data_IF_040526728241
#
_entry.id   IF_040526728241
#
_cell.length_a   1.000
_cell.length_b   1.000
_cell.length_c   1.000
_cell.angle_alpha   90.00
_cell.angle_beta   90.00
_cell.angle_gamma   90.00
#
_symmetry.space_group_name_H-M   'P 1'
#
loop_
_entity.id
_entity.type
_entity.pdbx_description
1 polymer ?
#
# COMPACT_ATOMS: atom_id res chain seq x y z
N UNK A 1 -54.35 -54.98 13.35
CA UNK A 1 -55.63 -53.51 13.89
C UNK A 1 -55.23 -53.00 12.73
N UNK A 2 -55.82 -53.28 11.58
CA UNK A 2 -56.84 -52.69 11.54
C UNK A 2 -57.07 -51.45 11.64
N UNK A 3 -57.29 -50.36 10.39
CA UNK A 3 -58.29 -50.49 9.24
C UNK A 3 -57.72 -48.50 8.40
N UNK A 4 -57.08 -49.09 7.09
CA UNK A 4 -58.14 -48.37 5.75
C UNK A 4 -57.86 -46.87 6.11
N UNK A 5 -57.93 -46.18 5.43
CA UNK A 5 -59.17 -46.09 4.12
C UNK A 5 -57.98 -44.40 2.97
N UNK A 6 -57.85 -44.96 1.59
CA UNK A 6 -57.30 -44.09 0.60
C UNK A 6 -58.64 -43.23 0.27
N UNK A 7 -57.87 -42.32 -0.35
CA UNK A 7 -59.04 -41.55 -1.88
C UNK A 7 -58.02 -40.12 -2.13
N UNK A 8 -57.55 -40.26 -3.14
CA UNK A 8 -57.77 -39.79 -4.32
C UNK A 8 -58.25 -38.16 -4.92
N UNK A 9 -57.27 -37.83 -6.14
CA UNK A 9 -57.30 -37.20 -7.25
C UNK A 9 -57.89 -35.66 -6.49
N UNK A 10 -57.55 -34.69 -7.48
CA UNK A 10 -57.73 -34.27 -8.70
C UNK A 10 -57.46 -32.98 -9.36
N UNK A 11 -56.81 -33.31 -9.91
CA UNK A 11 -56.33 -31.47 -11.32
C UNK A 11 -57.86 -30.50 -11.74
N UNK A 12 -56.89 -29.54 -11.71
CA UNK A 12 -57.72 -28.23 -12.52
C UNK A 12 -56.34 -26.90 -12.79
N UNK A 13 -55.73 -27.33 -13.81
CA UNK A 13 -55.89 -26.56 -14.89
C UNK A 13 -56.96 -25.10 -15.16
N UNK A 14 -56.23 -24.58 -16.21
CA UNK A 14 -55.86 -23.52 -17.31
C UNK A 14 -56.74 -22.29 -16.71
N UNK A 15 -56.61 -21.29 -17.09
CA UNK A 15 -56.31 -20.72 -18.72
C UNK A 15 -55.79 -19.45 -19.20
N UNK A 16 -54.95 -18.79 -20.07
CA UNK A 16 -54.54 -18.03 -21.36
C UNK A 16 -55.18 -16.56 -21.07
N UNK A 17 -53.95 -15.72 -21.17
CA UNK A 17 -53.86 -15.42 -22.63
C UNK A 17 -54.78 -13.83 -22.98
N UNK A 18 -53.89 -13.11 -23.27
CA UNK A 18 -54.11 -11.94 -24.68
C UNK A 18 -53.19 -11.05 -25.27
N UNK A 19 -52.73 -11.65 -26.23
CA UNK A 19 -52.01 -10.76 -27.30
C UNK A 19 -52.70 -10.07 -28.03
N UNK A 20 -52.38 -8.86 -28.86
CA UNK A 20 -53.27 -8.38 -29.98
C UNK A 20 -52.40 -7.29 -30.47
N UNK A 21 -51.62 -7.67 -31.56
CA UNK A 21 -50.90 -6.94 -32.55
C UNK A 21 -51.89 -6.77 -33.33
N UNK A 22 -51.10 -5.84 -34.39
CA UNK A 22 -51.37 -6.35 -36.07
C UNK A 22 -52.06 -4.96 -36.87
N UNK A 23 -51.23 -4.38 -37.59
CA UNK A 23 -51.24 -3.42 -39.18
C UNK A 23 -51.67 -1.99 -38.94
N UNK A 24 -51.24 -1.28 -39.73
CA UNK A 24 -50.49 -1.22 -41.56
C UNK A 24 -51.84 -0.64 -42.26
N UNK A 25 -51.88 0.62 -43.00
CA UNK A 25 -51.78 0.95 -44.41
C UNK A 25 -51.41 2.19 -44.65
N UNK A 26 -51.40 2.53 -46.09
CA UNK A 26 -50.57 3.24 -46.79
C UNK A 26 -50.74 4.17 -47.53
N UNK A 27 -50.91 5.59 -47.94
CA UNK A 27 -50.66 6.40 -49.13
C UNK A 27 -49.64 7.34 -49.09
N UNK A 28 -49.90 7.88 -50.57
CA UNK A 28 -48.70 8.85 -51.15
C UNK A 28 -49.04 10.13 -51.71
N UNK A 29 -48.07 11.02 -52.55
CA UNK A 29 -47.83 11.90 -53.13
C UNK A 29 -47.87 13.40 -52.45
N UNK A 30 -46.72 14.34 -52.39
CA UNK A 30 -45.72 14.75 -53.65
C UNK A 30 -45.29 16.07 -53.18
N UNK A 31 -43.65 15.91 -53.62
CA UNK A 31 -42.44 17.15 -53.75
C UNK A 31 -42.62 18.05 -52.70
N UNK A 32 -41.72 18.89 -52.54
CA UNK A 32 -40.69 20.01 -52.62
C UNK A 32 -39.30 19.32 -52.40
N UNK A 33 -38.51 20.43 -53.32
CA UNK A 33 -36.70 20.02 -52.92
C UNK A 33 -36.79 21.15 -52.18
N UNK A 34 -35.40 21.35 -50.93
CA UNK A 34 -34.50 22.12 -50.34
C UNK A 34 -33.55 21.66 -50.01
N UNK A 35 -32.53 22.25 -50.65
CA UNK A 35 -31.38 21.91 -50.28
C UNK A 35 -30.83 22.56 -49.31
N UNK A 36 -30.07 21.88 -47.78
CA UNK A 36 -29.69 22.46 -47.51
C UNK A 36 -28.42 21.58 -46.17
N UNK A 37 -27.09 22.65 -46.73
CA UNK A 37 -25.57 22.09 -46.58
C UNK A 37 -26.14 22.21 -45.23
N UNK A 38 -25.92 20.60 -44.45
CA UNK A 38 -25.71 20.34 -43.06
C UNK A 38 -24.01 20.37 -42.90
N UNK A 39 -23.15 21.74 -42.50
CA UNK A 39 -22.04 21.50 -41.74
C UNK A 39 -21.76 20.60 -40.78
N UNK A 40 -20.91 19.81 -40.73
CA UNK A 40 -20.70 18.91 -39.36
C UNK A 40 -20.49 19.62 -38.05
N UNK A 41 -21.24 20.03 -37.38
CA UNK A 41 -20.81 20.64 -36.13
C UNK A 41 -19.69 19.35 -35.66
N UNK A 42 -18.62 19.42 -35.33
CA UNK A 42 -17.62 19.35 -34.54
C UNK A 42 -17.65 19.78 -33.01
N UNK A 43 -18.59 18.76 -32.46
CA UNK A 43 -18.83 18.80 -30.76
C UNK A 43 -17.17 18.44 -29.58
N UNK A 44 -17.03 20.01 -29.49
CA UNK A 44 -15.87 20.45 -29.02
C UNK A 44 -16.32 19.98 -27.29
N UNK A 45 -16.39 19.36 -26.66
CA UNK A 45 -16.86 19.07 -25.02
C UNK A 45 -16.12 20.12 -24.91
N UNK A 46 -16.28 21.31 -23.81
CA UNK A 46 -15.23 22.13 -22.79
C UNK A 46 -14.24 20.97 -21.90
N UNK A 47 -13.57 20.66 -22.43
CA UNK A 47 -12.53 20.66 -21.76
C UNK A 47 -12.01 21.53 -20.26
N UNK A 48 -13.07 21.68 -19.49
CA UNK A 48 -12.95 22.56 -18.12
C UNK A 48 -11.31 21.95 -17.80
N UNK A 49 -10.64 23.13 -18.45
CA UNK A 49 -8.98 22.86 -17.68
C UNK A 49 -9.72 23.42 -16.41
N UNK A 50 -9.11 23.00 -15.50
CA UNK A 50 -9.83 23.03 -13.74
C UNK A 50 -8.37 23.54 -13.06
N UNK A 51 -7.75 24.92 -14.13
CA UNK A 51 -6.68 25.88 -13.62
C UNK A 51 -6.65 26.13 -12.06
N UNK A 52 -6.81 25.41 -11.15
CA UNK A 52 -6.86 25.63 -9.71
C UNK A 52 -5.35 25.69 -9.53
N UNK A 53 -4.73 26.09 -9.09
CA UNK A 53 -3.06 26.26 -8.59
C UNK A 53 -3.60 26.23 -7.15
N UNK A 54 -3.49 24.59 -6.64
CA UNK A 54 -3.28 24.56 -4.95
C UNK A 54 -2.41 25.33 -4.48
N UNK A 55 -2.30 26.52 -4.44
CA UNK A 55 -0.75 26.84 -3.71
C UNK A 55 -1.09 26.83 -1.70
N UNK A 56 -1.81 25.67 -1.27
CA UNK A 56 -1.64 26.13 0.52
C UNK A 56 -1.98 24.01 0.07
N UNK A 57 -0.52 23.04 -0.31
CA UNK A 57 -0.60 21.91 0.32
C UNK A 57 0.36 22.49 2.04
N UNK A 58 -0.48 21.82 2.57
CA UNK A 58 0.11 22.21 4.14
C UNK A 58 0.29 20.82 4.56
N UNK A 59 1.72 20.22 4.76
CA UNK A 59 1.96 19.15 5.07
C UNK A 59 2.21 19.36 6.75
N UNK A 60 1.17 18.48 7.57
CA UNK A 60 1.16 17.55 9.09
C UNK A 60 2.34 16.82 9.37
N UNK A 61 2.79 17.11 10.67
CA UNK A 61 3.63 16.02 10.92
C UNK A 61 3.36 15.49 12.17
N UNK A 62 3.54 13.86 12.34
CA UNK A 62 3.20 13.33 13.76
C UNK A 62 4.34 12.49 14.35
N UNK A 63 4.40 12.57 15.87
CA UNK A 63 5.82 11.86 16.36
C UNK A 63 5.20 10.59 16.47
N UNK A 64 6.33 9.60 16.17
CA UNK A 64 6.31 8.07 16.42
C UNK A 64 6.82 7.60 17.70
N UNK A 65 6.78 6.29 17.72
CA UNK A 65 7.47 5.64 18.78
C UNK A 65 8.71 5.74 18.81
N UNK A 66 9.45 5.95 17.39
CA UNK A 66 10.65 5.77 17.21
C UNK A 66 11.24 7.78 16.98
N UNK A 67 11.74 7.69 18.06
CA UNK A 67 12.84 9.29 18.10
C UNK A 67 13.80 9.52 16.86
N UNK A 68 13.95 8.92 15.87
CA UNK A 68 14.75 9.09 15.16
C UNK A 68 13.26 9.22 13.71
N UNK A 69 12.54 8.86 14.11
CA UNK A 69 11.33 9.12 12.85
C UNK A 69 10.01 9.66 13.30
N UNK A 70 9.70 10.73 12.12
CA UNK A 70 8.68 11.45 11.60
C UNK A 70 7.49 10.96 10.99
N UNK A 71 6.28 10.91 10.85
CA UNK A 71 5.53 11.04 10.41
C UNK A 71 5.30 12.52 9.26
N UNK A 72 4.82 12.61 7.91
CA UNK A 72 4.61 13.70 7.65
C UNK A 72 2.97 13.09 6.77
N UNK A 73 2.40 13.86 6.64
CA UNK A 73 1.06 13.98 6.23
C UNK A 73 0.73 14.57 5.12
N UNK A 74 0.60 14.83 4.01
CA UNK A 74 0.56 16.24 2.94
C UNK A 74 -0.65 16.22 2.72
N UNK A 75 -1.69 15.81 3.47
CA UNK A 75 -2.91 15.72 2.71
C UNK A 75 -3.85 15.43 1.94
N UNK A 76 -2.91 14.36 0.85
CA UNK A 76 -3.04 13.85 -0.21
C UNK A 76 -2.50 12.56 -0.03
N UNK A 77 -3.46 11.35 -1.14
CA UNK A 77 -2.92 10.16 -1.24
C UNK A 77 -1.20 10.28 -1.74
N UNK A 78 -0.23 9.28 -0.78
CA UNK A 78 1.18 9.25 -1.33
C UNK A 78 1.49 8.50 -2.23
N UNK A 79 0.82 7.22 -2.31
CA UNK A 79 0.46 5.96 -2.78
C UNK A 79 -0.72 5.89 -3.77
N UNK A 80 -0.51 5.33 -5.10
CA UNK A 80 -1.73 5.14 -5.69
C UNK A 80 -2.65 4.06 -5.10
N UNK A 81 -3.79 3.91 -5.06
CA UNK A 81 -4.53 2.20 -4.77
C UNK A 81 -4.53 1.17 -5.29
N UNK A 82 -3.24 1.37 -6.41
CA UNK A 82 -2.68 -0.21 -7.13
C UNK A 82 -2.07 -0.42 -6.11
N UNK A 83 -1.13 -0.08 -5.11
CA UNK A 83 -0.28 0.00 -3.77
C UNK A 83 -1.02 -0.35 -2.74
N UNK A 84 -1.35 -2.08 -2.05
CA UNK A 84 -1.93 -2.43 -1.02
C UNK A 84 -1.49 -2.03 -0.55
N UNK A 85 0.55 -2.22 -0.20
CA UNK A 85 0.99 -2.23 0.85
C UNK A 85 2.33 -0.78 0.78
N UNK A 86 2.36 -0.33 1.90
CA UNK A 86 3.99 0.75 1.43
C UNK A 86 4.97 0.23 0.87
N UNK A 87 6.25 1.27 0.94
CA UNK A 87 7.35 0.81 -0.06
C UNK A 87 8.36 1.28 0.93
N UNK A 88 9.24 0.95 1.19
CA UNK A 88 10.35 1.01 2.02
C UNK A 88 11.22 1.31 1.65
N UNK A 89 12.40 2.31 1.11
CA UNK A 89 13.29 2.87 1.11
C UNK A 89 14.53 2.68 1.67
N UNK A 90 15.53 2.29 1.54
CA UNK A 90 16.66 2.71 2.26
C UNK A 90 17.74 3.27 0.87
N UNK A 91 18.99 3.71 0.95
CA UNK A 91 19.76 4.62 0.04
C UNK A 91 20.27 3.90 -0.79
N UNK A 92 21.11 2.56 -0.46
CA UNK A 92 21.25 1.28 -1.11
C UNK A 92 20.38 0.54 -1.86
N UNK A 93 18.60 0.69 -1.53
CA UNK A 93 17.73 -0.60 -2.30
C UNK A 93 17.53 -0.15 -3.74
N UNK A 94 17.48 -0.84 -4.58
CA UNK A 94 17.61 -0.55 -6.23
C UNK A 94 15.74 -0.11 -6.05
N UNK A 95 15.49 -0.13 -4.87
CA UNK A 95 13.63 0.47 -5.12
C UNK A 95 13.37 1.96 -4.81
N UNK A 96 14.54 2.37 -4.65
CA UNK A 96 14.74 3.91 -4.67
C UNK A 96 14.57 4.09 -6.53
N UNK A 97 15.25 3.73 -7.16
CA UNK A 97 15.20 3.75 -8.68
C UNK A 97 13.99 4.36 -9.05
N UNK A 98 13.06 3.72 -8.45
CA UNK A 98 11.77 3.45 -8.51
C UNK A 98 10.70 5.01 -8.22
N UNK A 99 11.35 5.94 -7.27
CA UNK A 99 10.72 6.99 -7.06
C UNK A 99 11.32 7.96 -7.28
N UNK A 100 11.09 9.11 -8.12
CA UNK A 100 11.51 10.47 -7.78
C UNK A 100 11.50 11.61 -6.68
N UNK A 101 10.46 10.77 -5.68
CA UNK A 101 10.04 11.78 -4.63
C UNK A 101 11.59 10.75 -3.81
N UNK A 102 11.57 9.82 -3.49
CA UNK A 102 12.14 9.39 -2.19
C UNK A 102 14.19 9.05 -2.85
N UNK A 103 14.54 9.85 -4.25
CA UNK A 103 15.56 9.85 -4.94
C UNK A 103 15.90 11.75 -4.66
N UNK A 104 14.99 12.56 -4.49
CA UNK A 104 14.46 14.03 -3.84
C UNK A 104 15.29 14.09 -2.33
N UNK A 105 14.35 12.95 -1.52
CA UNK A 105 14.22 13.08 -0.44
C UNK A 105 15.81 12.74 0.52
N UNK A 106 16.26 11.63 -0.55
CA UNK A 106 17.57 11.07 -0.27
C UNK A 106 18.96 11.83 -0.63
N UNK A 107 18.28 13.07 -0.98
CA UNK A 107 19.62 14.27 -1.44
C UNK A 107 20.10 14.80 -0.14
N UNK A 108 18.41 15.17 0.93
CA UNK A 108 18.86 15.67 2.18
C UNK A 108 19.95 14.62 3.11
N UNK A 109 20.67 15.08 3.15
CA UNK A 109 22.10 14.76 4.25
C UNK A 109 21.17 14.66 5.45
N UNK A 110 21.95 13.15 6.34
CA UNK A 110 21.23 12.52 7.57
C UNK A 110 19.75 11.76 7.64
N UNK A 111 19.26 11.66 6.15
CA UNK A 111 18.37 10.80 5.84
C UNK A 111 18.50 9.01 6.23
N UNK A 112 18.25 8.08 6.94
CA UNK A 112 18.74 6.58 6.30
C UNK A 112 17.54 5.86 6.34
N UNK A 113 15.90 6.15 6.24
CA UNK A 113 15.57 5.23 5.54
C UNK A 113 14.07 6.48 5.33
N UNK A 114 13.31 6.10 4.11
CA UNK A 114 11.85 6.24 3.52
C UNK A 114 10.97 5.72 3.76
N UNK A 115 9.45 5.73 4.31
CA UNK A 115 8.86 4.78 3.94
C UNK A 115 7.60 5.48 3.38
N UNK A 116 7.01 4.94 2.31
CA UNK A 116 5.71 5.78 1.83
C UNK A 116 4.52 4.68 2.13
N UNK A 117 3.46 5.08 3.04
CA UNK A 117 2.51 4.03 2.76
C UNK A 117 1.09 5.24 1.95
N UNK A 118 -0.19 5.03 1.60
CA UNK A 118 -1.34 4.89 1.15
C UNK A 118 -1.39 6.82 1.18
N UNK A 119 -1.11 7.30 2.19
CA UNK A 119 -1.57 8.57 3.03
C UNK A 119 -0.70 9.52 3.55
N UNK A 120 0.74 8.30 4.32
CA UNK A 120 1.97 9.51 4.93
C UNK A 120 2.72 8.71 4.61
N UNK A 121 4.13 9.74 4.14
CA UNK A 121 5.60 9.17 4.26
C UNK A 121 6.26 9.25 5.57
N UNK A 122 7.03 8.39 6.14
CA UNK A 122 7.33 8.06 7.35
C UNK A 122 8.69 8.32 6.97
N UNK A 123 9.88 9.20 7.78
CA UNK A 123 11.01 9.63 7.10
C UNK A 123 11.80 9.41 8.50
N UNK A 124 13.20 8.66 8.06
CA UNK A 124 13.75 8.00 9.43
C UNK A 124 15.24 8.94 9.44
N UNK A 125 15.76 9.68 10.68
CA UNK A 125 17.32 10.43 10.36
C UNK A 125 18.22 9.31 10.76
N UNK A 126 19.45 9.86 10.55
CA UNK A 126 20.34 9.25 11.37
C UNK A 126 20.66 9.72 12.91
N UNK A 127 21.41 8.66 13.95
CA UNK A 127 21.22 9.15 15.30
C UNK A 127 21.91 10.64 15.43
N UNK A 128 23.17 11.11 14.87
CA UNK A 128 23.79 12.05 14.84
C UNK A 128 23.01 13.65 14.41
N UNK A 129 21.76 13.51 13.91
CA UNK A 129 21.62 14.85 13.07
C UNK A 129 19.94 14.94 13.98
N UNK A 130 19.38 16.25 14.06
CA UNK A 130 18.61 17.30 14.49
C UNK A 130 17.53 17.45 13.68
N UNK A 131 16.16 17.47 14.02
CA UNK A 131 15.31 17.53 13.01
C UNK A 131 14.83 19.21 12.56
N UNK A 132 15.49 19.72 13.20
CA UNK A 132 15.20 21.40 12.99
C UNK A 132 15.62 22.03 12.29
N UNK A 133 16.53 21.40 11.30
CA UNK A 133 17.30 21.66 10.24
C UNK A 133 16.67 21.19 8.85
N UNK A 134 16.49 19.33 9.65
CA UNK A 134 16.30 18.49 8.50
C UNK A 134 14.75 18.59 7.88
N UNK A 135 13.84 19.25 8.90
CA UNK A 135 12.41 19.69 8.46
C UNK A 135 12.15 20.67 7.93
N UNK A 136 12.98 21.64 7.34
CA UNK A 136 12.84 22.75 6.61
C UNK A 136 12.77 22.05 5.09
N UNK A 137 14.02 21.81 4.91
CA UNK A 137 14.29 20.97 3.36
C UNK A 137 13.63 19.36 3.25
N UNK A 138 12.91 18.25 3.89
CA UNK A 138 12.35 17.63 3.65
C UNK A 138 10.60 18.39 3.60
N UNK A 139 10.24 19.52 3.71
CA UNK A 139 9.38 20.32 3.65
C UNK A 139 9.23 20.65 2.03
N UNK A 140 10.56 21.96 2.17
CA UNK A 140 10.57 21.80 0.82
C UNK A 140 10.38 21.46 -0.43
N UNK A 141 11.22 19.75 -0.21
CA UNK A 141 11.24 18.69 -1.01
C UNK A 141 9.87 18.29 -1.48
N UNK A 142 8.77 17.85 -0.65
CA UNK A 142 7.65 17.52 -0.55
C UNK A 142 6.83 18.10 -1.05
N UNK A 143 6.71 19.26 -0.60
CA UNK A 143 5.81 20.87 -1.33
C UNK A 143 6.47 21.09 -3.06
N UNK A 144 7.93 21.19 -3.50
CA UNK A 144 8.04 21.20 -4.47
C UNK A 144 7.73 20.27 -5.75
N UNK A 145 8.26 19.23 -5.09
CA UNK A 145 7.33 17.26 -5.71
C UNK A 145 6.00 17.32 -6.06
N UNK A 146 5.80 17.52 -4.94
CA UNK A 146 4.25 17.77 -5.34
C UNK A 146 3.52 18.84 -5.97
N UNK A 147 3.84 20.17 -6.06
CA UNK A 147 3.64 21.26 -6.83
C UNK A 147 4.24 20.55 -8.38
N UNK A 148 5.34 19.85 -8.51
CA UNK A 148 5.42 19.56 -10.02
C UNK A 148 4.46 18.56 -10.88
N UNK A 149 3.59 17.76 -10.14
CA UNK A 149 2.78 16.99 -10.58
C UNK A 149 3.10 15.38 -10.71
N UNK A 150 4.88 15.49 -10.72
CA UNK A 150 5.18 14.16 -10.70
C UNK A 150 4.79 12.66 -9.97
N UNK A 151 4.71 11.89 -10.27
CA UNK A 151 4.32 10.23 -10.11
C UNK A 151 5.20 10.29 -9.26
N UNK A 152 4.29 9.75 -7.89
CA UNK A 152 5.87 9.49 -6.75
C UNK A 152 6.56 7.76 -6.89
N UNK A 153 5.81 7.43 -8.12
CA UNK A 153 6.40 6.01 -8.54
C UNK A 153 6.44 5.89 -10.40
N UNK A 154 7.98 5.48 -10.75
CA UNK A 154 7.86 5.12 -11.86
C UNK A 154 7.10 4.11 -12.63
N UNK A 155 6.95 2.92 -11.76
CA UNK A 155 6.66 1.92 -12.58
C UNK A 155 5.10 1.41 -11.87
N UNK A 156 5.07 -0.31 -11.91
CA UNK A 156 3.50 -0.14 -11.49
C UNK A 156 3.94 -1.24 -10.38
N UNK A 157 2.99 -1.56 -9.37
CA UNK A 157 3.44 -1.72 -7.97
C UNK A 157 4.10 -3.54 -7.86
N UNK A 158 5.06 -4.00 -7.27
CA UNK A 158 5.27 -4.96 -7.15
C UNK A 158 4.37 -5.73 -6.38
N UNK A 159 3.63 -7.32 -6.32
CA UNK A 159 2.55 -7.44 -5.67
C UNK A 159 3.56 -7.80 -4.56
N UNK A 160 3.41 -7.80 -3.19
CA UNK A 160 4.21 -8.51 -2.19
C UNK A 160 3.08 -9.08 -1.82
N UNK A 161 3.69 -10.56 -1.14
CA UNK A 161 3.47 -11.93 -0.92
C UNK A 161 2.66 -11.25 0.28
N UNK A 162 2.48 -10.22 0.91
CA UNK A 162 1.12 -9.83 1.77
C UNK A 162 0.12 -10.00 1.45
N UNK A 163 -0.62 -9.89 0.22
CA UNK A 163 -1.79 -9.43 -0.82
C UNK A 163 -2.16 -11.46 -0.81
N UNK A 164 -3.49 -11.40 -0.18
CA UNK A 164 -4.26 -12.46 0.08
C UNK A 164 -4.86 -12.88 -1.45
N UNK A 165 -4.14 -14.62 -1.93
CA UNK A 165 -4.30 -15.19 -3.27
C UNK A 165 -5.18 -16.27 -2.57
N UNK A 166 -6.25 -16.57 -3.99
CA UNK A 166 -7.03 -17.40 -4.08
C UNK A 166 -6.07 -18.69 -3.85
N UNK A 167 -5.30 -19.06 -4.10
CA UNK A 167 -3.99 -20.11 -3.94
C UNK A 167 -3.58 -20.16 -2.62
N UNK A 168 -3.34 -19.41 -1.48
CA UNK A 168 -2.84 -19.59 -0.52
C UNK A 168 -3.77 -20.46 -0.09
N UNK A 169 -2.77 -20.77 0.97
CA UNK A 169 -3.34 -22.38 2.11
C UNK A 169 -4.60 -21.40 2.86
N UNK A 170 -5.32 -22.42 3.72
CA UNK A 170 -6.15 -21.66 4.75
C UNK A 170 -5.35 -21.53 5.69
N UNK A 171 -4.56 -21.65 6.74
CA UNK A 171 -4.00 -20.62 7.65
C UNK A 171 -2.87 -19.72 7.06
N UNK A 172 -2.45 -19.84 5.98
CA UNK A 172 -1.63 -18.51 5.01
C UNK A 172 -3.05 -17.10 5.11
N UNK A 173 -3.72 -17.75 4.58
CA UNK A 173 -4.47 -16.48 4.38
C UNK A 173 -5.28 -16.24 5.69
N UNK A 174 -5.61 -16.78 6.40
CA UNK A 174 -5.73 -16.52 7.97
C UNK A 174 -5.08 -15.57 8.55
N UNK A 175 -3.67 -16.00 8.57
CA UNK A 175 -2.09 -15.23 8.58
C UNK A 175 -2.68 -13.70 8.28
N UNK A 176 -2.74 -13.33 6.88
CA UNK A 176 -2.92 -12.38 5.89
C UNK A 176 -4.13 -11.81 6.33
N UNK A 177 -5.06 -12.25 6.78
CA UNK A 177 -5.85 -11.56 7.13
C UNK A 177 -6.16 -10.67 8.59
N UNK A 178 -5.57 -11.60 9.68
CA UNK A 178 -5.34 -11.36 10.69
C UNK A 178 -4.36 -9.64 11.12
N UNK A 179 -3.17 -10.10 9.59
CA UNK A 179 -2.46 -9.16 9.78
C UNK A 179 -2.41 -7.93 9.29
N UNK A 180 -3.80 -8.06 7.59
CA UNK A 180 -4.34 -6.80 7.33
C UNK A 180 -5.10 -6.17 8.65
N UNK A 181 -6.53 -6.72 9.07
CA UNK A 181 -7.27 -6.00 9.63
C UNK A 181 -7.09 -5.69 11.06
N UNK A 182 -6.16 -6.41 11.56
CA UNK A 182 -5.75 -5.98 12.80
C UNK A 182 -4.33 -5.44 13.44
N UNK A 183 -3.36 -6.04 13.26
CA UNK A 183 -2.23 -5.65 13.06
C UNK A 183 -1.66 -4.42 12.25
N UNK A 184 -1.69 -4.11 10.80
CA UNK A 184 -1.40 -2.95 10.17
C UNK A 184 -1.98 -1.71 10.34
N UNK A 185 -3.55 -1.54 10.71
CA UNK A 185 -3.55 -0.68 10.97
C UNK A 185 -2.89 0.13 12.49
N UNK A 186 -2.69 -0.30 13.74
CA UNK A 186 -2.08 -0.22 14.97
C UNK A 186 -0.25 0.34 14.28
N UNK A 187 0.50 -0.82 13.63
CA UNK A 187 1.50 -0.25 12.85
C UNK A 187 1.89 0.97 12.02
N UNK A 188 1.13 1.10 11.31
CA UNK A 188 0.46 2.41 10.52
C UNK A 188 0.63 3.47 11.30
N UNK A 189 -0.59 3.41 12.30
CA UNK A 189 -0.34 4.98 13.25
C UNK A 189 1.26 5.16 13.80
N UNK A 190 1.81 3.84 14.38
CA UNK A 190 3.44 4.21 14.24
C UNK A 190 4.14 4.61 13.19
N UNK A 191 3.80 4.70 11.98
CA UNK A 191 4.14 5.09 11.08
C UNK A 191 5.35 4.11 10.49
N UNK A 192 4.70 2.76 10.36
CA UNK A 192 5.81 1.64 9.72
C UNK A 192 4.50 0.66 8.97
N UNK A 193 5.09 0.14 8.58
CA UNK A 193 4.14 -1.73 8.07
C UNK A 193 5.00 -2.86 8.64
N UNK A 194 3.86 -3.82 8.26
CA UNK A 194 4.44 -5.37 8.07
C UNK A 194 4.03 -5.70 7.08
N UNK A 195 5.32 -6.75 6.22
CA UNK A 195 4.82 -7.68 5.27
C UNK A 195 5.08 -8.96 5.50
N UNK A 196 3.88 -9.96 4.83
CA UNK A 196 4.06 -11.33 5.12
C UNK A 196 5.43 -11.76 3.90
N UNK A 197 6.06 -12.87 4.99
CA UNK A 197 7.39 -13.18 3.89
C UNK A 197 6.81 -14.89 3.37
N UNK A 198 6.11 -15.82 4.71
CA UNK A 198 6.46 -17.13 4.32
C UNK A 198 5.84 -17.56 6.25
N UNK A 199 5.47 -18.56 5.94
CA UNK A 199 4.90 -19.80 6.59
C UNK A 199 5.57 -20.79 7.05
N UNK A 200 6.25 -21.38 7.67
CA UNK A 200 6.82 -22.51 7.98
C UNK A 200 5.81 -23.60 8.63
N UNK A 201 4.86 -24.34 8.17
CA UNK A 201 3.86 -25.28 8.53
C UNK A 201 4.43 -26.07 9.63
N UNK A 202 6.23 -26.76 9.37
CA UNK A 202 6.66 -28.08 10.10
C UNK A 202 6.79 -27.16 11.21
N UNK A 203 7.56 -26.02 11.56
CA UNK A 203 7.60 -25.67 12.85
C UNK A 203 6.67 -24.68 13.47
N UNK A 204 6.03 -23.97 12.77
CA UNK A 204 4.86 -23.48 13.09
C UNK A 204 5.13 -22.24 12.91
N UNK A 205 6.77 -21.52 12.20
CA UNK A 205 7.19 -19.98 12.47
C UNK A 205 6.59 -19.58 11.41
N UNK A 206 6.10 -18.01 11.55
CA UNK A 206 5.85 -17.08 10.47
C UNK A 206 6.90 -15.89 10.41
N UNK A 207 7.29 -15.76 8.90
CA UNK A 207 7.86 -14.60 8.22
C UNK A 207 7.86 -13.76 8.26
N UNK A 208 7.84 -12.56 8.96
CA UNK A 208 7.46 -10.98 8.82
C UNK A 208 8.53 -9.97 8.52
N UNK A 209 8.69 -9.23 7.29
CA UNK A 209 9.74 -7.81 7.72
C UNK A 209 8.36 -6.62 8.04
N UNK A 210 9.44 -6.03 9.01
CA UNK A 210 8.78 -4.70 9.23
C UNK A 210 9.45 -3.39 8.39
N UNK A 211 8.75 -2.36 8.50
CA UNK A 211 8.92 -1.35 7.64
C UNK A 211 8.84 -0.25 8.30
N UNK A 212 9.51 0.99 7.63
CA UNK A 212 9.03 2.09 8.02
C UNK A 212 9.76 2.52 8.93
N UNK A 213 9.00 3.15 10.22
CA UNK A 213 9.56 3.34 11.67
C UNK A 213 9.84 2.18 12.51
N UNK A 214 9.29 1.10 12.39
CA UNK A 214 9.34 -0.01 13.10
C UNK A 214 10.92 -0.47 12.35
N UNK A 215 11.04 -0.74 11.01
CA UNK A 215 12.23 -1.37 10.82
C UNK A 215 13.30 -0.82 11.56
N UNK A 216 14.46 -1.66 12.39
CA UNK A 216 16.06 -1.41 12.94
C UNK A 216 15.85 -0.74 13.98
N UNK A 217 14.52 -0.52 14.61
CA UNK A 217 14.09 0.43 15.70
C UNK A 217 14.47 -0.86 17.33
N UNK A 218 15.31 -1.10 17.92
CA UNK A 218 15.00 -2.42 19.25
C UNK A 218 14.46 -1.86 20.02
N UNK A 219 13.95 -0.63 20.41
CA UNK A 219 12.50 -0.71 20.98
C UNK A 219 11.26 -1.26 20.64
N UNK A 220 11.04 -0.65 19.24
CA UNK A 220 10.05 -0.83 18.99
C UNK A 220 9.58 -2.48 18.24
N UNK A 221 11.08 -2.92 17.77
CA UNK A 221 11.04 -4.49 16.87
C UNK A 221 10.29 -5.18 17.98
N UNK A 222 11.16 -5.26 19.22
CA UNK A 222 11.16 -6.16 20.26
C UNK A 222 9.49 -6.02 20.71
N UNK A 223 8.91 -4.70 20.99
CA UNK A 223 7.13 -4.98 21.40
C UNK A 223 6.52 -5.54 20.77
N UNK A 224 6.57 -4.85 19.37
CA UNK A 224 5.33 -4.93 17.86
C UNK A 224 5.76 -6.65 17.62
N UNK A 225 7.19 -7.17 17.86
CA UNK A 225 6.96 -8.99 17.62
C UNK A 225 6.30 -9.75 18.60
N UNK A 226 6.39 -9.01 19.71
CA UNK A 226 5.34 -10.09 20.58
C UNK A 226 4.28 -9.83 21.00
N UNK A 227 3.56 -8.84 20.23
CA UNK A 227 2.40 -7.89 20.30
C UNK A 227 1.49 -9.14 19.05
N UNK A 228 2.51 -9.01 17.86
CA UNK A 228 2.22 -9.93 17.01
C UNK A 228 2.25 -11.36 16.96
N UNK A 229 2.96 -11.79 17.42
CA UNK A 229 3.53 -13.02 18.00
C UNK A 229 2.13 -13.53 18.95
N UNK A 230 1.66 -12.66 20.09
CA UNK A 230 0.82 -13.25 20.47
C UNK A 230 -0.59 -13.50 20.07
N UNK A 231 -1.19 -11.48 19.30
CA UNK A 231 -2.50 -12.04 18.62
C UNK A 231 -2.67 -13.33 17.38
N UNK A 232 -1.16 -13.58 16.83
CA UNK A 232 -1.21 -14.75 15.48
C UNK A 232 -1.56 -16.34 16.39
N UNK A 233 -0.81 -16.57 17.71
CA UNK A 233 -1.11 -17.70 18.40
C UNK A 233 -2.24 -17.59 19.30
N UNK A 234 -3.00 -16.66 19.28
CA UNK A 234 -4.34 -16.52 19.86
C UNK A 234 -5.45 -17.10 19.05
N UNK A 235 -5.23 -16.24 17.79
CA UNK A 235 -6.37 -16.54 16.94
C UNK A 235 -6.06 -17.83 16.04
N UNK A 236 -4.79 -18.33 15.58
CA UNK A 236 -4.23 -19.28 14.38
C UNK A 236 -3.42 -20.58 15.57
N UNK A 237 -4.00 -22.24 16.31
CA UNK A 237 -3.42 -22.25 16.59
C UNK A 237 -1.99 -23.17 16.13
N UNK A 238 -1.93 -22.91 14.57
CA UNK A 238 -0.69 -23.82 13.91
C UNK A 238 0.12 -22.67 14.17
N UNK A 239 -0.35 -21.51 14.64
CA UNK A 239 1.34 -21.02 14.95
C UNK A 239 1.97 -20.60 15.66
N UNK A 240 3.48 -21.02 15.95
CA UNK A 240 4.27 -21.26 17.50
C UNK A 240 5.04 -20.14 17.76
N UNK A 241 5.48 -19.05 16.77
CA UNK A 241 6.37 -18.45 16.47
C UNK A 241 6.47 -17.20 15.59
N UNK A 242 6.90 -15.97 15.56
CA UNK A 242 7.17 -15.48 14.58
C UNK A 242 8.77 -14.71 14.71
N UNK A 243 9.50 -14.91 13.91
CA UNK A 243 10.66 -14.30 13.11
C UNK A 243 10.63 -13.04 12.18
N UNK A 244 11.80 -12.30 12.40
CA UNK A 244 11.95 -11.34 11.42
C UNK A 244 12.72 -11.29 10.34
N UNK A 245 12.05 -11.47 8.73
CA UNK A 245 12.91 -11.66 7.90
C UNK A 245 13.67 -10.01 7.77
N UNK A 246 14.99 -10.39 7.60
CA UNK A 246 16.12 -9.46 7.38
C UNK A 246 17.02 -9.75 5.97
N UNK A 247 16.97 -9.11 4.84
CA UNK A 247 17.36 -9.17 3.77
C UNK A 247 18.84 -9.39 3.50
N UNK A 248 19.48 -10.40 3.37
CA UNK A 248 20.27 -11.51 3.90
C UNK A 248 21.76 -10.46 2.59
N UNK A 249 20.97 -9.86 1.83
CA UNK A 249 21.89 -9.16 0.74
C UNK A 249 22.64 -7.65 1.66
N UNK A 250 21.62 -6.79 2.79
CA UNK A 250 21.88 -5.89 3.62
C UNK A 250 22.72 -5.99 4.96
N UNK A 251 22.74 -7.46 5.21
CA UNK A 251 23.63 -8.00 5.81
C UNK A 251 25.26 -7.64 5.43
N UNK A 252 25.54 -8.15 4.28
CA UNK A 252 26.67 -8.66 3.80
C UNK A 252 27.26 -7.05 3.32
N UNK A 253 26.57 -6.42 2.94
CA UNK A 253 26.98 -5.01 2.55
C UNK A 253 27.62 -4.14 4.19
N UNK A 254 26.61 -4.02 5.31
CA UNK A 254 26.92 -3.97 6.50
C UNK A 254 27.53 -4.32 6.65
N UNK A 255 28.09 -5.53 7.07
CA UNK A 255 29.12 -6.25 7.59
C UNK A 255 30.58 -6.21 6.74
N UNK A 256 30.23 -5.86 5.56
CA UNK A 256 32.00 -5.50 4.54
C UNK A 256 32.28 -3.81 5.18
N UNK A 257 31.34 -2.90 5.11
CA UNK A 257 31.13 -1.71 5.41
C UNK A 257 32.07 -1.34 6.86
N UNK A 258 31.44 -1.51 7.69
CA UNK A 258 31.69 -2.10 9.66
C UNK A 258 32.99 -3.01 9.49
N UNK A 259 33.64 -3.74 8.50
CA UNK A 259 34.98 -4.49 8.81
C UNK A 259 36.10 -3.17 8.14
N UNK A 260 35.26 -2.95 6.98
CA UNK A 260 36.40 -1.37 6.12
C UNK A 260 36.81 -0.18 7.27
N UNK A 261 35.50 0.12 7.70
CA UNK A 261 35.58 0.95 9.05
C UNK A 261 36.51 1.18 10.02
N UNK A 262 36.61 -0.37 10.85
CA UNK A 262 37.09 -0.95 11.67
C UNK A 262 38.56 -1.12 11.49
N UNK A 263 39.09 -1.21 9.92
CA UNK A 263 40.15 -1.43 9.67
C UNK A 263 40.67 -0.10 9.48
N UNK A 264 40.05 1.25 9.14
CA UNK A 264 40.35 2.58 9.27
C UNK A 264 40.77 3.12 10.40
N UNK A 265 40.11 2.88 11.34
CA UNK A 265 40.23 3.52 12.46
C UNK A 265 41.13 2.33 13.14
N UNK A 266 41.45 1.21 13.25
CA UNK A 266 42.83 0.69 13.48
C UNK A 266 44.28 1.51 12.58
N UNK A 267 44.31 1.52 11.29
CA UNK A 267 45.21 1.87 10.80
C UNK A 267 45.06 3.65 11.59
N UNK A 268 44.54 3.94 11.55
CA UNK A 268 44.70 5.35 12.78
C UNK A 268 44.61 5.50 14.38
N UNK A 269 45.04 3.83 14.76
CA UNK A 269 45.42 4.23 15.55
C UNK A 269 44.61 4.02 17.16
N UNK A 270 42.97 4.19 16.52
CA UNK A 270 42.19 4.08 18.05
C UNK A 270 41.94 3.31 18.27
N UNK A 271 42.16 3.05 19.76
CA UNK A 271 41.58 1.25 20.06
C UNK A 271 39.87 1.31 19.75
N UNK A 272 39.68 0.49 19.75
CA UNK A 272 38.06 -0.37 19.27
C UNK A 272 37.97 -1.58 20.51
N UNK A 273 37.43 -1.05 21.93
CA UNK A 273 37.21 -1.96 23.11
C UNK A 273 35.76 -2.07 23.08
#
# INVERSE_FOLDING_TARGET
>A
MFLRSRHHLSTLARRCAAISSVTRSVHVLSKTKRCNVSLKSRNMSPFLARSGALRSMFIQTESTPNPQSVKFLPGRAVLDDRFTTGVDFTPTSEEVRRSPLAKKLFQVEGITRVFFSKDFISITKSEDEDWDGLNAEIFAVIMDFFASNEEVMSDEPIITDTTILPEDDEVVAMIKELLEQRIRPSVQDDGGDIFYKGFDEKTGMVSVQLAGSCAGCPSSSVTLKHGVENMLKHYIPEVRGIEEWVDEELNTVNEKEFRSFEEKLRAAGIPTD
#
